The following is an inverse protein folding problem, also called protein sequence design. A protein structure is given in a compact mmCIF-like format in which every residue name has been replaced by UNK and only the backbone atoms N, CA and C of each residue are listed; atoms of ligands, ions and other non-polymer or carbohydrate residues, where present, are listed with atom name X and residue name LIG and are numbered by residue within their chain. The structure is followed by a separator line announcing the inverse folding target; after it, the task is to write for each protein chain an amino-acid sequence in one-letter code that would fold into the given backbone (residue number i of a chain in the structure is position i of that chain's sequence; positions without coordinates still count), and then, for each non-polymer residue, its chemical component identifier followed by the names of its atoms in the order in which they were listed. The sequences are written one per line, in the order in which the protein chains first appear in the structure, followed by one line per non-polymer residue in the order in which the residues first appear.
data_IF_098190832022
#
_entry.id   IF_098190832022
#
_cell.length_a   1.000
_cell.length_b   1.000
_cell.length_c   1.000
_cell.angle_alpha   90.00
_cell.angle_beta   90.00
_cell.angle_gamma   90.00
#
_symmetry.space_group_name_H-M   'P 1'
#
loop_
_entity.id
_entity.type
_entity.pdbx_description
1 polymer ?
#
# COMPACT_ATOMS: atom_id res chain seq x y z
N UNK A 1 -8.29 31.74 38.21
CA UNK A 1 -7.84 30.09 38.44
C UNK A 1 -9.13 28.93 37.80
N UNK A 2 -8.23 29.01 36.35
CA UNK A 2 -8.03 27.42 36.48
C UNK A 2 -9.10 26.53 36.25
N UNK A 3 -9.61 26.11 35.07
CA UNK A 3 -8.53 25.06 34.16
C UNK A 3 -9.35 24.54 32.52
N UNK A 4 -8.62 24.21 31.98
CA UNK A 4 -8.97 23.98 30.30
C UNK A 4 -8.63 22.46 30.19
N UNK A 5 -9.94 21.90 29.35
CA UNK A 5 -10.01 20.79 29.64
C UNK A 5 -9.98 20.23 27.54
N UNK A 6 -8.60 20.81 27.31
CA UNK A 6 -8.22 20.22 25.95
C UNK A 6 -8.07 18.70 25.78
N UNK A 7 -9.08 18.18 24.75
CA UNK A 7 -9.63 17.04 24.38
C UNK A 7 -8.41 16.39 23.45
N UNK A 8 -7.78 15.52 23.92
CA UNK A 8 -6.33 15.00 23.31
C UNK A 8 -6.28 14.24 22.40
N UNK A 9 -6.01 14.67 20.69
CA UNK A 9 -5.58 14.00 19.72
C UNK A 9 -6.33 13.67 18.76
N UNK A 10 -6.51 14.95 17.60
CA UNK A 10 -7.17 14.67 16.37
C UNK A 10 -5.47 13.71 15.70
N UNK A 11 -5.41 12.23 16.03
CA UNK A 11 -4.27 11.49 14.98
C UNK A 11 -4.82 10.28 14.95
N UNK A 12 -6.23 9.57 14.81
CA UNK A 12 -6.48 8.92 14.17
C UNK A 12 -7.31 9.16 12.57
N UNK A 13 -5.68 8.81 11.78
CA UNK A 13 -6.13 8.89 10.28
C UNK A 13 -7.20 7.34 10.00
N UNK A 14 -8.25 7.76 9.81
CA UNK A 14 -9.46 6.85 9.38
C UNK A 14 -8.66 5.48 8.79
N UNK A 15 -8.31 4.23 9.35
CA UNK A 15 -7.95 3.11 9.47
C UNK A 15 -9.47 2.56 8.53
N UNK A 16 -9.53 2.87 7.26
CA UNK A 16 -10.62 2.20 6.69
C UNK A 16 -10.47 0.59 6.82
N UNK A 17 -11.05 0.29 7.69
CA UNK A 17 -11.26 -1.93 8.07
C UNK A 17 -12.36 -2.13 6.82
N UNK A 18 -11.59 -2.95 6.46
CA UNK A 18 -12.19 -4.31 5.52
C UNK A 18 -13.46 -5.11 6.48
N UNK A 19 -14.70 -5.34 5.94
CA UNK A 19 -15.61 -5.82 6.52
C UNK A 19 -16.22 -6.67 5.95
N UNK A 20 -16.45 -7.64 6.58
CA UNK A 20 -17.78 -8.78 6.36
C UNK A 20 -18.65 -9.09 6.96
N UNK A 21 -19.73 -9.76 6.84
CA UNK A 21 -20.95 -9.94 7.21
C UNK A 21 -20.78 -10.29 8.86
N UNK A 22 -19.41 -11.29 9.69
CA UNK A 22 -19.38 -11.55 10.51
C UNK A 22 -17.80 -10.94 11.12
N UNK A 23 -17.14 -10.32 10.24
CA UNK A 23 -15.94 -10.17 10.43
C UNK A 23 -15.12 -8.74 10.29
N UNK A 24 -14.13 -8.07 10.84
CA UNK A 24 -13.50 -7.32 10.92
C UNK A 24 -12.34 -7.46 10.44
N UNK A 25 -11.93 -6.83 9.40
CA UNK A 25 -10.14 -7.02 9.08
C UNK A 25 -9.37 -5.83 8.59
N UNK A 26 -7.85 -6.07 9.26
CA UNK A 26 -7.47 -5.08 8.61
C UNK A 26 -5.64 -5.59 8.00
N UNK A 27 -5.87 -6.31 7.07
CA UNK A 27 -4.74 -6.93 6.52
C UNK A 27 -3.93 -6.10 5.83
N UNK A 28 -3.05 -5.91 6.15
CA UNK A 28 -1.82 -4.88 5.41
C UNK A 28 -0.18 -5.75 5.58
N UNK A 29 0.00 -5.68 4.03
CA UNK A 29 1.37 -6.33 3.84
C UNK A 29 2.53 -5.66 2.43
N UNK A 30 3.73 -5.73 3.33
CA UNK A 30 4.63 -5.40 2.89
C UNK A 30 5.53 -6.11 1.76
N UNK A 31 4.99 -6.10 0.86
CA UNK A 31 5.53 -7.19 -0.69
C UNK A 31 6.50 -6.46 -1.23
N UNK A 32 8.07 -6.93 -0.98
CA UNK A 32 9.11 -6.48 -1.81
C UNK A 32 9.71 -7.70 -2.59
N UNK A 33 10.12 -7.10 -3.95
CA UNK A 33 10.97 -7.88 -4.71
C UNK A 33 11.60 -7.35 -5.89
N UNK A 34 12.59 -7.71 -6.23
CA UNK A 34 13.92 -7.68 -6.94
C UNK A 34 13.97 -8.00 -8.44
N UNK A 35 15.13 -7.15 -9.00
CA UNK A 35 14.83 -7.63 -10.23
C UNK A 35 15.95 -8.55 -10.61
N UNK A 36 16.40 -9.69 -11.52
CA UNK A 36 17.38 -10.44 -11.81
C UNK A 36 18.69 -10.37 -11.46
N UNK A 37 18.96 -11.17 -10.58
CA UNK A 37 20.96 -10.04 -10.08
C UNK A 37 21.20 -9.12 -9.61
N UNK A 38 19.63 -8.31 -9.19
CA UNK A 38 19.49 -6.69 -9.26
C UNK A 38 20.29 -5.68 -10.63
N UNK A 39 19.91 -6.20 -11.58
CA UNK A 39 19.96 -5.13 -12.73
C UNK A 39 19.26 -4.05 -12.17
N UNK A 40 19.91 -2.55 -12.59
CA UNK A 40 19.29 -1.48 -12.51
C UNK A 40 18.65 -1.24 -13.56
N UNK A 41 17.57 -2.06 -14.11
CA UNK A 41 16.61 -1.97 -15.27
C UNK A 41 15.51 -0.81 -15.03
N UNK A 42 14.78 -1.05 -13.90
CA UNK A 42 13.69 -0.02 -13.71
C UNK A 42 14.24 0.99 -13.84
N UNK A 43 13.91 2.18 -15.02
CA UNK A 43 14.12 3.09 -15.21
C UNK A 43 13.69 3.74 -16.76
N UNK A 44 13.37 4.74 -16.86
CA UNK A 44 12.99 5.48 -18.17
C UNK A 44 11.43 4.37 -17.89
N UNK A 45 10.87 4.77 -19.88
CA UNK A 45 9.77 4.20 -20.15
C UNK A 45 9.51 2.73 -19.34
N UNK A 46 10.64 1.77 -18.95
CA UNK A 46 9.86 0.83 -18.96
C UNK A 46 9.48 0.79 -17.38
N UNK A 47 10.01 1.88 -16.45
CA UNK A 47 9.45 1.81 -15.21
C UNK A 47 8.25 2.62 -14.89
N UNK A 48 7.56 2.98 -16.24
CA UNK A 48 6.61 3.85 -16.16
C UNK A 48 5.49 3.02 -16.47
N UNK A 49 5.95 2.00 -17.87
CA UNK A 49 5.05 0.96 -18.11
C UNK A 49 4.40 -0.96 -17.07
N UNK A 50 5.91 -1.07 -16.41
CA UNK A 50 5.79 -1.30 -14.75
C UNK A 50 4.71 -0.56 -13.89
N UNK A 51 4.51 0.27 -13.90
CA UNK A 51 3.91 1.07 -12.94
C UNK A 51 2.40 1.08 -12.78
N UNK A 52 2.19 1.01 -14.87
CA UNK A 52 0.71 0.91 -14.88
C UNK A 52 0.30 -0.80 -15.01
N UNK A 53 1.28 -1.71 -15.69
CA UNK A 53 0.81 -2.94 -15.24
C UNK A 53 0.54 -3.59 -13.95
N UNK A 54 1.31 -3.06 -12.55
CA UNK A 54 1.55 -3.34 -11.48
C UNK A 54 -0.26 -2.73 -11.36
N UNK A 55 -0.39 -1.62 -11.26
CA UNK A 55 -1.68 -1.26 -11.20
C UNK A 55 -2.89 -1.00 -11.47
N UNK A 56 -3.00 -1.83 -12.81
CA UNK A 56 -4.31 -2.64 -13.27
C UNK A 56 -3.93 -4.18 -13.07
N UNK A 57 -3.06 -5.10 -12.60
CA UNK A 57 -3.22 -6.14 -12.03
C UNK A 57 -3.63 -5.82 -10.76
N UNK A 58 -3.10 -5.21 -9.87
CA UNK A 58 -4.01 -4.69 -8.36
C UNK A 58 -5.27 -4.49 -8.46
N UNK A 59 -5.82 -3.62 -9.56
CA UNK A 59 -7.30 -3.27 -9.66
C UNK A 59 -8.18 -4.70 -10.26
N UNK A 60 -7.69 -5.70 -11.04
CA UNK A 60 -8.35 -7.03 -11.33
C UNK A 60 -8.37 -7.86 -10.69
N UNK A 61 -7.18 -7.97 -9.42
CA UNK A 61 -7.63 -8.84 -8.30
C UNK A 61 -8.01 -8.22 -7.15
N UNK A 62 -8.49 -6.70 -7.45
CA UNK A 62 -9.36 -6.23 -5.96
C UNK A 62 -8.49 -5.98 -4.64
N UNK A 63 -7.07 -5.53 -5.53
CA UNK A 63 -6.28 -5.15 -4.49
C UNK A 63 -5.81 -3.90 -4.07
N UNK A 64 -6.02 -3.21 -3.18
CA UNK A 64 -5.69 -1.89 -2.85
C UNK A 64 -3.94 -1.57 -2.26
N UNK A 65 -3.79 -1.10 -3.46
CA UNK A 65 -2.19 -0.04 -3.37
C UNK A 65 -2.37 0.85 -2.06
N UNK A 66 -1.79 0.71 -0.83
CA UNK A 66 -1.86 2.03 0.16
C UNK A 66 -0.81 2.70 -0.30
N UNK A 67 0.74 2.39 -0.77
CA UNK A 67 1.94 2.77 -0.70
C UNK A 67 2.66 1.96 -2.40
N UNK A 68 3.27 2.45 -2.77
CA UNK A 68 4.35 1.79 -4.38
C UNK A 68 5.46 2.70 -4.34
N UNK A 69 6.40 2.32 -4.35
CA UNK A 69 8.01 2.78 -4.52
C UNK A 69 8.41 1.56 -5.56
N UNK A 70 8.74 2.03 -6.71
CA UNK A 70 9.84 1.61 -8.06
C UNK A 70 11.18 2.60 -7.62
N UNK A 71 12.05 1.32 -6.80
CA UNK A 71 13.51 2.12 -7.22
C UNK A 71 13.84 1.14 -8.41
N UNK A 72 15.66 1.73 -9.01
CA UNK A 72 15.60 0.55 -9.95
C UNK A 72 16.11 -0.37 -10.01
N UNK A 73 16.11 -0.83 -8.75
CA UNK A 73 16.57 -2.78 -9.08
C UNK A 73 15.55 -3.17 -8.37
N UNK A 74 14.46 -2.75 -7.60
CA UNK A 74 13.76 -3.28 -6.78
C UNK A 74 12.02 -2.80 -6.64
N UNK A 75 11.14 -2.98 -5.90
CA UNK A 75 10.13 -2.38 -5.83
C UNK A 75 9.19 -2.62 -4.66
N UNK A 76 8.95 -1.63 -3.84
CA UNK A 76 8.49 -1.63 -2.55
C UNK A 76 6.54 -1.50 -2.59
N UNK A 77 5.88 -2.40 -2.39
CA UNK A 77 4.53 -2.37 -2.55
C UNK A 77 3.96 -2.43 -0.99
N UNK A 78 3.25 -1.30 -0.42
CA UNK A 78 2.53 -1.57 0.44
C UNK A 78 0.69 -1.70 0.67
N UNK A 79 0.42 -2.97 0.49
CA UNK A 79 -0.94 -3.12 -0.52
C UNK A 79 -2.22 -3.97 0.84
N UNK A 80 -3.32 -3.38 1.06
CA UNK A 80 -4.32 -3.89 1.52
C UNK A 80 -4.59 -4.83 0.76
N UNK A 81 -5.40 -5.77 1.27
CA UNK A 81 -5.90 -6.65 0.93
C UNK A 81 -7.63 -7.57 0.76
N UNK A 82 -8.29 -7.33 0.83
CA UNK A 82 -9.31 -7.75 1.94
C UNK A 82 -9.57 -9.43 1.96
N UNK A 83 -9.63 -10.02 2.81
CA UNK A 83 -9.86 -11.31 2.68
C UNK A 83 -11.05 -11.75 1.89
N UNK A 84 -10.37 -13.11 1.31
CA UNK A 84 -12.28 -13.25 0.48
C UNK A 84 -13.04 -14.35 1.46
#
# INVERSE_FOLDING_TARGET
MSSSSKSPRSYWRENSTSASAHTRFYHRFHVVWVTKYRYKVLQGPMRDRIREIIRQTCDEMGVHIVRGVLARDHVHMFLSIPPR
#
